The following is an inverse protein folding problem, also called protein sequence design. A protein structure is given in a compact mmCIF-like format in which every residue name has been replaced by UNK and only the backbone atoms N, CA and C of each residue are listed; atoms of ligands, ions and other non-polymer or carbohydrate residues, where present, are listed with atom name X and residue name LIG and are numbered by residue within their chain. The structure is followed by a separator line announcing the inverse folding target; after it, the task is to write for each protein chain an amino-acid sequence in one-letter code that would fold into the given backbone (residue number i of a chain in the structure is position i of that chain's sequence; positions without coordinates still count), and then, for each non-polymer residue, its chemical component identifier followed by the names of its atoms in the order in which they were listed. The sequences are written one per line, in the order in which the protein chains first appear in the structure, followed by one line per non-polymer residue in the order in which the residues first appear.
data_IF_441016309364
#
_entry.id   IF_441016309364
#
_cell.length_a   1.000
_cell.length_b   1.000
_cell.length_c   1.000
_cell.angle_alpha   90.00
_cell.angle_beta   90.00
_cell.angle_gamma   90.00
#
_symmetry.space_group_name_H-M   'P 1'
#
loop_
_entity.id
_entity.type
_entity.pdbx_description
1 polymer ?
#
# COMPACT_ATOMS: atom_id res chain seq x y z
N UNK A 1 -1.52 -20.58 -13.42
CA UNK A 1 -1.35 -19.40 -12.76
C UNK A 1 -3.41 -19.07 -12.66
N UNK A 2 -3.35 -18.68 -11.40
CA UNK A 2 -4.27 -18.42 -10.96
C UNK A 2 -4.71 -16.52 -10.97
N UNK A 3 -5.93 -16.02 -11.95
CA UNK A 3 -5.68 -14.52 -12.58
C UNK A 3 -6.76 -13.93 -11.81
N UNK A 4 -6.21 -12.93 -11.10
CA UNK A 4 -7.54 -12.24 -10.23
C UNK A 4 -8.59 -11.66 -11.35
N UNK A 5 -10.02 -11.61 -10.59
CA UNK A 5 -10.95 -10.79 -11.69
C UNK A 5 -10.38 -9.36 -10.97
N UNK A 6 -11.11 -8.59 -11.93
CA UNK A 6 -11.42 -7.19 -12.01
C UNK A 6 -11.18 -6.77 -10.71
N UNK A 7 -12.59 -7.04 -10.17
CA UNK A 7 -13.18 -7.04 -9.29
C UNK A 7 -12.35 -7.69 -7.71
N UNK A 8 -11.78 -8.42 -7.73
CA UNK A 8 -11.14 -9.23 -6.95
C UNK A 8 -10.16 -8.22 -6.48
N UNK A 9 -9.18 -7.42 -7.64
CA UNK A 9 -8.14 -6.09 -8.15
C UNK A 9 -8.82 -5.36 -7.18
N UNK A 10 -9.93 -4.81 -7.21
CA UNK A 10 -10.67 -3.43 -6.62
C UNK A 10 -10.72 -3.64 -5.31
N UNK A 11 -11.30 -5.11 -4.77
CA UNK A 11 -11.23 -5.18 -3.52
C UNK A 11 -10.14 -5.42 -2.95
N UNK A 12 -8.70 -5.66 -3.30
CA UNK A 12 -7.51 -6.01 -2.75
C UNK A 12 -6.46 -4.41 -2.79
N UNK A 13 -6.70 -3.33 -3.57
CA UNK A 13 -6.23 -2.21 -4.07
C UNK A 13 -7.29 -1.37 -2.40
N UNK A 14 -8.32 -1.53 -2.49
CA UNK A 14 -9.42 -0.91 -1.49
C UNK A 14 -9.12 -1.42 -0.31
N UNK A 15 -8.47 -2.74 0.15
CA UNK A 15 -8.02 -3.06 1.12
C UNK A 15 -6.92 -2.26 1.70
N UNK A 16 -6.31 -2.03 0.29
CA UNK A 16 -4.57 -2.17 1.03
C UNK A 16 -4.48 -0.04 1.12
N UNK A 17 -5.55 0.44 0.66
CA UNK A 17 -6.12 1.89 1.04
C UNK A 17 -6.41 1.72 2.34
N UNK A 18 -6.81 1.05 3.19
CA UNK A 18 -7.56 1.19 4.03
C UNK A 18 -6.23 0.57 5.02
N UNK A 19 -5.60 -0.11 4.73
CA UNK A 19 -3.97 -0.42 5.14
C UNK A 19 -3.40 0.45 5.20
N UNK A 20 -3.35 1.39 4.41
CA UNK A 20 -2.72 2.33 4.66
C UNK A 20 -3.10 3.75 5.73
N UNK A 21 -4.35 3.48 5.55
CA UNK A 21 -4.94 4.76 6.56
C UNK A 21 -4.29 4.04 7.83
N UNK A 22 -4.77 2.68 8.02
CA UNK A 22 -4.14 2.34 9.39
C UNK A 22 -2.87 2.59 10.13
N UNK A 23 -1.93 2.20 9.06
CA UNK A 23 -0.25 2.13 8.75
C UNK A 23 -0.19 3.85 9.50
N UNK A 24 -0.66 4.94 9.11
CA UNK A 24 -0.44 6.29 9.34
C UNK A 24 -0.84 6.33 10.49
N UNK A 25 -2.34 6.03 11.24
CA UNK A 25 -2.98 6.14 12.23
C UNK A 25 -1.66 5.72 13.21
N UNK A 26 -1.20 4.25 13.36
CA UNK A 26 -0.03 3.78 14.15
C UNK A 26 0.84 4.25 13.85
N UNK A 27 1.25 5.20 13.24
CA UNK A 27 2.44 5.90 13.28
C UNK A 27 2.53 7.22 14.14
N UNK A 28 1.29 7.61 14.22
CA UNK A 28 1.09 9.34 14.73
C UNK A 28 0.96 8.60 16.42
N UNK A 29 0.36 7.40 16.64
CA UNK A 29 -0.02 6.56 17.58
C UNK A 29 1.77 6.66 18.43
N UNK A 30 2.09 5.73 17.81
CA UNK A 30 4.07 5.41 18.07
C UNK A 30 4.82 6.68 18.44
N UNK A 31 4.34 7.95 17.44
CA UNK A 31 4.96 9.46 18.05
C UNK A 31 4.44 9.79 19.15
N UNK A 32 3.06 9.67 19.49
CA UNK A 32 2.86 9.85 20.82
C UNK A 32 2.90 9.36 21.77
N UNK A 33 2.99 7.96 21.68
CA UNK A 33 3.64 6.80 23.04
C UNK A 33 4.89 7.44 23.48
N UNK A 34 5.40 8.13 22.20
CA UNK A 34 7.59 8.44 22.85
C UNK A 34 8.14 7.50 22.64
N UNK A 35 7.74 6.11 21.87
CA UNK A 35 8.53 5.10 21.45
C UNK A 35 10.13 5.64 20.88
N UNK A 36 11.39 4.68 21.22
CA UNK A 36 12.60 5.37 20.46
C UNK A 36 12.60 5.81 19.07
N UNK A 37 12.88 6.73 18.63
CA UNK A 37 13.19 7.31 17.27
C UNK A 37 13.68 6.12 16.58
N UNK A 38 14.11 5.32 16.51
CA UNK A 38 15.00 4.16 15.86
C UNK A 38 13.79 3.35 15.69
N UNK A 39 12.40 3.03 16.49
CA UNK A 39 11.50 2.03 15.88
C UNK A 39 10.70 2.60 15.22
N UNK A 40 10.46 4.31 15.48
CA UNK A 40 9.85 5.12 14.68
C UNK A 40 10.50 4.87 13.33
N UNK A 41 11.63 4.96 13.33
CA UNK A 41 12.08 5.08 11.83
C UNK A 41 12.54 3.85 11.04
N UNK A 42 12.10 2.58 11.81
CA UNK A 42 12.03 1.21 10.76
C UNK A 42 10.76 0.76 10.78
N UNK A 43 9.87 1.56 11.35
CA UNK A 43 8.22 1.92 11.18
C UNK A 43 7.84 2.63 9.72
N UNK A 44 8.29 3.62 9.59
CA UNK A 44 8.09 4.52 8.95
C UNK A 44 8.99 4.15 7.24
N UNK A 45 9.99 3.01 7.60
CA UNK A 45 10.71 2.71 6.14
C UNK A 45 9.80 1.18 5.64
N UNK A 46 9.06 0.43 6.98
CA UNK A 46 8.66 -0.54 6.32
C UNK A 46 7.44 0.33 5.91
N UNK A 47 6.52 1.01 5.75
CA UNK A 47 5.30 1.72 5.46
C UNK A 47 5.62 2.09 4.31
N UNK A 48 7.04 2.86 4.44
CA UNK A 48 7.16 3.34 2.86
C UNK A 48 7.28 1.88 1.87
N UNK A 49 7.62 1.06 2.40
CA UNK A 49 8.13 0.01 1.08
C UNK A 49 6.59 -1.03 0.89
N UNK A 50 5.96 -0.83 1.59
CA UNK A 50 4.36 -1.00 1.62
C UNK A 50 3.97 -0.25 0.43
N UNK A 51 3.45 0.88 0.92
CA UNK A 51 3.06 2.08 -0.23
C UNK A 51 3.79 2.28 -1.47
N UNK A 52 4.73 1.73 -1.57
CA UNK A 52 5.59 1.51 -3.00
C UNK A 52 5.45 0.39 -3.48
N UNK A 53 5.13 -0.83 -2.89
CA UNK A 53 4.70 -1.94 -3.78
C UNK A 53 3.08 -1.63 -4.21
N UNK A 54 2.27 -0.91 -3.37
CA UNK A 54 0.89 -0.40 -3.83
C UNK A 54 1.12 0.56 -5.06
N UNK A 55 1.69 1.37 -4.95
CA UNK A 55 1.63 1.99 -5.93
C UNK A 55 2.00 1.48 -7.49
N UNK A 56 3.21 0.60 -6.87
CA UNK A 56 3.32 -0.46 -8.09
C UNK A 56 2.35 -1.39 -9.01
N UNK A 57 1.47 -2.06 -8.13
CA UNK A 57 0.77 -2.72 -8.63
C UNK A 57 -0.62 -2.16 -9.14
N UNK A 58 -0.99 -0.51 -8.64
CA UNK A 58 -1.85 0.12 -9.12
C UNK A 58 -1.26 0.82 -10.76
N UNK A 59 0.05 1.08 -10.75
CA UNK A 59 0.36 1.42 -12.15
C UNK A 59 0.15 -0.18 -13.53
N UNK A 60 0.52 -1.40 -12.40
CA UNK A 60 0.71 -2.43 -13.49
C UNK A 60 -1.27 -2.71 -14.10
N UNK A 61 -1.77 -2.72 -13.11
CA UNK A 61 -3.32 -2.49 -13.18
C UNK A 61 -3.83 -1.33 -14.27
N UNK A 62 -3.27 0.09 -13.96
CA UNK A 62 -3.41 1.19 -15.05
C UNK A 62 -3.07 0.18 -16.47
N UNK A 63 -1.91 -0.01 -16.79
CA UNK A 63 -1.38 -0.44 -18.05
C UNK A 63 -2.01 -1.53 -18.80
N UNK A 64 -2.87 -2.42 -17.81
CA UNK A 64 -2.96 -3.43 -18.10
C UNK A 64 -4.15 -3.41 -18.52
N UNK A 65 -5.20 -2.11 -18.39
CA UNK A 65 -6.09 -1.64 -18.78
C UNK A 65 -6.47 -1.28 -20.56
N UNK A 66 -5.35 -0.27 -20.48
CA UNK A 66 -5.01 -0.15 -21.93
C UNK A 66 -5.26 -0.84 -23.01
N UNK A 67 -6.02 -0.34 -24.07
CA UNK A 67 -5.96 -1.35 -25.40
C UNK A 67 -4.59 -1.31 -25.67
N UNK A 68 -4.10 -2.70 -26.71
CA UNK A 68 -2.63 -2.07 -26.91
C UNK A 68 -2.77 -1.39 -28.25
N UNK A 69 -2.12 -0.50 -27.92
CA UNK A 69 -1.83 0.72 -28.87
C UNK A 69 -1.32 0.08 -30.50
N UNK A 70 -2.58 0.03 -31.00
CA UNK A 70 -2.39 -0.63 -32.69
C UNK A 70 -1.74 0.54 -33.70
#
# INVERSE_FOLDING_TARGET
MVRLTPEQIEQLLHDADEMERSLKDMHEELITLGVPTDTATRFSKLHDRFTGWIGFLRRQRELGAEPPVS
#
